data_IF_056379714032
#
_entry.id   IF_056379714032
#
_cell.length_a   1.000
_cell.length_b   1.000
_cell.length_c   1.000
_cell.angle_alpha   90.00
_cell.angle_beta   90.00
_cell.angle_gamma   90.00
#
_symmetry.space_group_name_H-M   'P 1'
#
loop_
_entity.id
_entity.type
_entity.pdbx_description
1 polymer ?
#
# COMPACT_ATOMS: atom_id res chain seq x y z
N UNK A 1 -37.78 -7.78 22.85
CA UNK A 1 -37.20 -7.01 24.01
C UNK A 1 -36.58 -5.92 23.59
N UNK A 2 -36.37 -4.79 23.76
CA UNK A 2 -37.99 -4.19 22.63
C UNK A 2 -36.69 -2.70 22.33
N UNK A 3 -37.52 -1.95 21.05
CA UNK A 3 -37.39 -1.39 20.22
C UNK A 3 -37.33 0.35 20.74
N UNK A 4 -37.02 0.50 21.69
CA UNK A 4 -37.04 1.48 22.99
C UNK A 4 -35.51 1.54 23.14
N UNK A 5 -34.51 1.20 23.11
CA UNK A 5 -33.35 1.67 23.06
C UNK A 5 -32.46 1.65 21.91
N UNK A 6 -33.10 1.72 20.67
CA UNK A 6 -32.75 2.72 19.44
C UNK A 6 -33.42 4.44 19.59
N UNK A 7 -34.36 4.31 20.55
CA UNK A 7 -34.43 5.59 20.48
C UNK A 7 -33.92 7.08 21.70
N UNK A 8 -33.25 5.90 21.79
CA UNK A 8 -32.37 6.85 23.24
C UNK A 8 -30.46 7.13 22.92
N UNK A 9 -30.08 6.23 21.99
CA UNK A 9 -29.18 7.10 21.25
C UNK A 9 -29.14 8.10 20.15
N UNK A 10 -30.00 8.27 19.51
CA UNK A 10 -30.16 8.87 18.48
C UNK A 10 -30.44 10.73 18.98
N UNK A 11 -30.41 10.97 20.24
CA UNK A 11 -30.97 12.33 21.01
C UNK A 11 -29.83 12.63 21.60
N UNK A 12 -28.62 12.64 21.44
CA UNK A 12 -27.52 13.28 22.08
C UNK A 12 -25.88 13.40 21.23
N UNK A 13 -26.74 13.27 19.99
CA UNK A 13 -25.71 14.06 18.90
C UNK A 13 -26.48 15.15 17.84
N UNK A 14 -26.83 16.20 18.68
CA UNK A 14 -26.65 17.38 18.21
C UNK A 14 -26.74 18.60 19.40
N UNK A 15 -25.91 20.03 19.32
CA UNK A 15 -25.57 20.31 19.85
C UNK A 15 -24.24 20.38 21.19
N UNK A 16 -23.20 20.66 21.01
CA UNK A 16 -22.59 22.20 20.31
C UNK A 16 -21.13 22.70 19.63
N UNK A 17 -21.34 23.02 18.57
CA UNK A 17 -20.13 23.63 17.72
C UNK A 17 -19.57 25.18 19.19
N UNK A 18 -18.14 25.44 19.18
CA UNK A 18 -17.58 26.27 19.78
C UNK A 18 -16.54 26.37 21.27
N UNK A 19 -15.16 26.27 20.80
CA UNK A 19 -14.36 27.14 21.47
C UNK A 19 -13.37 26.79 22.43
N UNK A 20 -12.02 27.12 21.64
CA UNK A 20 -10.89 27.31 22.15
C UNK A 20 -10.05 26.74 23.70
N UNK A 21 -8.73 26.84 23.53
CA UNK A 21 -7.42 26.99 24.03
C UNK A 21 -7.32 26.38 25.20
N UNK A 22 -5.81 25.79 25.32
CA UNK A 22 -5.25 25.98 26.79
C UNK A 22 -5.37 25.23 28.21
N UNK A 23 -4.45 23.93 28.13
CA UNK A 23 -3.44 23.57 29.42
C UNK A 23 -4.57 22.88 30.90
N UNK A 24 -4.00 22.10 31.30
CA UNK A 24 -3.79 21.90 32.28
C UNK A 24 -4.97 20.77 33.29
N UNK A 25 -5.16 19.73 33.87
CA UNK A 25 -4.44 18.95 34.48
C UNK A 25 -4.19 17.69 34.78
N UNK A 26 -3.48 17.26 35.04
CA UNK A 26 -3.16 16.09 35.38
C UNK A 26 -4.06 14.84 36.66
N UNK A 27 -5.22 14.54 35.91
CA UNK A 27 -5.58 13.72 36.83
C UNK A 27 -7.00 12.36 35.86
N UNK A 28 -5.89 11.74 35.37
CA UNK A 28 -6.50 10.36 35.70
C UNK A 28 -5.19 9.35 35.24
N UNK A 29 -4.82 9.19 36.37
CA UNK A 29 -3.81 7.86 36.59
C UNK A 29 -4.42 6.41 36.07
N UNK A 30 -4.09 5.82 35.46
CA UNK A 30 -4.54 4.24 35.71
C UNK A 30 -5.85 3.53 35.41
N UNK A 31 -6.70 4.36 34.43
CA UNK A 31 -7.51 3.33 33.42
C UNK A 31 -7.37 3.86 31.62
N UNK A 32 -6.00 3.17 31.75
CA UNK A 32 -5.87 2.94 29.98
C UNK A 32 -5.22 2.70 29.14
N UNK A 33 -4.73 1.27 30.61
CA UNK A 33 -3.77 0.15 30.57
C UNK A 33 -4.73 -0.76 30.56
N UNK A 34 -5.13 -1.66 28.84
CA UNK A 34 -5.97 -2.75 29.23
C UNK A 34 -7.24 -2.65 28.67
N UNK A 35 -7.57 -2.59 27.38
CA UNK A 35 -9.17 -3.25 27.07
C UNK A 35 -8.90 -3.18 25.48
N UNK A 36 -7.76 -3.80 25.01
CA UNK A 36 -8.26 -4.28 23.53
C UNK A 36 -8.21 -5.90 23.64
N UNK A 37 -8.96 -6.09 24.28
CA UNK A 37 -9.39 -7.80 24.26
C UNK A 37 -10.75 -7.74 23.34
N UNK A 38 -9.94 -8.94 22.42
CA UNK A 38 -11.00 -9.59 21.38
C UNK A 38 -11.19 -8.58 20.66
N UNK A 39 -10.91 -8.05 19.27
CA UNK A 39 -10.69 -7.72 17.70
C UNK A 39 -11.68 -8.57 17.55
N UNK A 40 -13.02 -8.92 18.13
CA UNK A 40 -13.06 -10.27 16.65
C UNK A 40 -13.37 -9.70 14.76
N UNK A 41 -11.64 -10.70 14.44
CA UNK A 41 -11.25 -10.66 12.79
C UNK A 41 -12.47 -11.61 12.34
N UNK A 42 -13.02 -9.99 11.82
CA UNK A 42 -14.77 -10.97 11.03
C UNK A 42 -13.87 -10.90 9.20
N UNK A 43 -14.25 -12.27 9.29
CA UNK A 43 -13.81 -12.76 7.61
C UNK A 43 -14.91 -12.52 6.73
N UNK A 44 -14.59 -11.64 5.40
CA UNK A 44 -14.94 -11.21 4.70
C UNK A 44 -14.26 -11.99 3.51
N UNK A 45 -15.45 -13.29 3.03
CA UNK A 45 -15.14 -14.04 1.30
C UNK A 45 -15.71 -13.95 0.49
N UNK A 46 -15.45 -14.73 -0.50
CA UNK A 46 -15.88 -15.10 -1.77
C UNK A 46 -17.62 -15.10 -1.20
N UNK A 47 -17.94 -16.12 -0.21
CA UNK A 47 -19.39 -16.38 -0.36
C UNK A 47 -19.93 -15.80 0.29
N UNK A 48 -19.79 -14.34 0.85
CA UNK A 48 -19.97 -13.25 1.10
C UNK A 48 -20.43 -11.99 0.08
N UNK A 49 -19.13 -11.34 -0.44
CA UNK A 49 -19.66 -10.78 -1.22
C UNK A 49 -18.20 -9.89 -2.25
N UNK A 50 -16.68 -10.52 -2.08
CA UNK A 50 -15.92 -10.17 -3.04
C UNK A 50 -15.83 -11.53 -3.79
N UNK A 51 -15.54 -10.67 -5.42
CA UNK A 51 -15.42 -11.56 -6.58
C UNK A 51 -14.60 -12.36 -6.68
N UNK A 52 -13.43 -12.24 -6.00
CA UNK A 52 -12.29 -13.41 -5.85
C UNK A 52 -11.44 -13.22 -4.40
N UNK A 53 -11.37 -14.00 -3.97
CA UNK A 53 -10.19 -14.53 -2.32
C UNK A 53 -8.97 -14.02 -2.85
N UNK A 54 -8.23 -14.41 -4.25
CA UNK A 54 -7.12 -13.79 -4.17
C UNK A 54 -6.85 -12.42 -4.49
N UNK A 55 -6.90 -11.47 -3.31
CA UNK A 55 -6.67 -10.17 -3.23
C UNK A 55 -4.85 -9.94 -3.53
N UNK A 56 -4.83 -9.18 -4.08
CA UNK A 56 -3.48 -8.36 -4.37
C UNK A 56 -3.47 -6.91 -3.93
N UNK A 57 -4.22 -6.09 -3.82
CA UNK A 57 -4.79 -4.55 -2.85
C UNK A 57 -5.61 -4.02 -2.67
N UNK A 58 -5.70 -3.55 -1.55
CA UNK A 58 -6.54 -3.05 -0.69
C UNK A 58 -5.97 -1.62 -0.23
N UNK A 59 -7.62 -0.81 -0.65
CA UNK A 59 -6.77 0.64 -0.45
C UNK A 59 -8.62 1.43 0.05
N UNK A 60 -8.28 2.58 1.01
CA UNK A 60 -9.52 2.98 1.52
C UNK A 60 -9.40 4.71 0.89
N UNK A 61 -10.44 5.18 0.06
CA UNK A 61 -10.89 6.30 -0.13
C UNK A 61 -11.38 7.50 0.73
N UNK A 62 -11.31 8.75 0.72
CA UNK A 62 -11.37 9.91 1.27
C UNK A 62 -12.87 9.67 1.89
N UNK A 63 -14.03 8.77 1.05
CA UNK A 63 -15.04 8.10 1.96
C UNK A 63 -15.17 7.57 2.75
N UNK A 64 -14.59 6.91 2.75
CA UNK A 64 -14.46 5.53 4.10
C UNK A 64 -14.63 4.06 3.27
N UNK A 65 -15.07 4.66 1.57
CA UNK A 65 -15.31 2.97 0.79
C UNK A 65 -13.42 2.13 0.85
N UNK A 66 -13.89 0.80 0.89
CA UNK A 66 -12.65 0.29 0.96
C UNK A 66 -12.66 -0.87 -0.68
N UNK A 67 -12.24 -0.41 -1.48
CA UNK A 67 -11.31 -0.72 -2.30
C UNK A 67 -10.11 -1.81 -2.47
N UNK A 68 -11.17 -3.01 -2.77
CA UNK A 68 -10.09 -4.82 -2.76
C UNK A 68 -9.73 -4.86 -4.19
N UNK A 69 -8.73 -5.05 -4.50
CA UNK A 69 -8.41 -5.40 -6.04
C UNK A 69 -7.73 -6.95 -6.57
N UNK A 70 -8.09 -7.85 -7.13
CA UNK A 70 -7.82 -9.24 -6.97
C UNK A 70 -8.05 -9.58 -8.70
N UNK A 71 -7.84 -10.80 -8.65
CA UNK A 71 -7.25 -11.88 -10.37
C UNK A 71 -8.48 -11.30 -10.90
N UNK A 72 -9.66 -11.09 -10.42
CA UNK A 72 -10.97 -11.32 -11.09
C UNK A 72 -11.91 -9.68 -11.56
N UNK A 73 -11.04 -9.15 -10.89
CA UNK A 73 -11.69 -8.09 -11.19
C UNK A 73 -11.56 -6.91 -9.02
N UNK A 74 -12.55 -5.31 -9.13
CA UNK A 74 -12.31 -4.80 -8.17
C UNK A 74 -13.79 -4.86 -7.86
N UNK A 75 -13.75 -5.07 -6.22
CA UNK A 75 -14.93 -5.37 -5.00
C UNK A 75 -14.70 -4.26 -4.57
N UNK A 76 -15.60 -2.72 -4.60
CA UNK A 76 -15.86 -1.73 -3.48
C UNK A 76 -16.78 -2.08 -2.32
N UNK A 77 -16.27 -1.87 -1.02
CA UNK A 77 -17.14 -1.86 -0.15
C UNK A 77 -17.37 -0.66 0.93
N UNK A 78 -18.76 -0.02 1.03
CA UNK A 78 -18.58 1.53 1.39
C UNK A 78 -19.36 1.34 2.60
N UNK A 79 -19.09 0.56 3.58
CA UNK A 79 -19.57 0.26 4.84
C UNK A 79 -20.88 -0.44 4.96
N UNK A 80 -21.59 -0.72 3.48
CA UNK A 80 -22.92 -1.58 3.70
C UNK A 80 -23.31 -2.20 2.73
N UNK A 81 -22.70 -1.94 1.78
CA UNK A 81 -22.87 -2.71 0.11
C UNK A 81 -21.47 -2.86 -0.45
N UNK A 82 -21.24 -4.49 -1.07
CA UNK A 82 -20.42 -4.31 -2.00
C UNK A 82 -20.57 -4.12 -3.60
N UNK A 83 -20.27 -3.60 -3.84
CA UNK A 83 -20.29 -3.75 -5.55
C UNK A 83 -19.16 -3.95 -6.56
N UNK A 84 -18.73 -4.53 -7.50
CA UNK A 84 -17.87 -5.07 -8.06
C UNK A 84 -17.83 -4.50 -9.60
N UNK A 85 -16.59 -4.59 -10.07
CA UNK A 85 -16.25 -3.69 -11.17
C UNK A 85 -15.56 -5.34 -12.26
N UNK A 86 -15.74 -5.25 -13.13
CA UNK A 86 -15.08 -5.88 -14.55
C UNK A 86 -14.60 -5.29 -15.59
N UNK A 87 -14.53 -6.01 -16.65
CA UNK A 87 -14.09 -5.12 -17.95
C UNK A 87 -15.29 -4.76 -18.82
N UNK A 88 -16.85 -5.96 -17.99
CA UNK A 88 -18.02 -5.44 -18.47
C UNK A 88 -18.34 -4.08 -17.97
N UNK A 89 -17.55 -3.82 -17.03
CA UNK A 89 -17.93 -2.52 -16.40
C UNK A 89 -17.17 -1.22 -17.12
N UNK A 90 -16.38 -1.23 -17.90
CA UNK A 90 -15.14 -1.01 -18.34
C UNK A 90 -14.25 -0.52 -17.83
N UNK A 91 -13.41 -1.79 -16.89
CA UNK A 91 -12.33 -1.66 -16.50
C UNK A 91 -11.10 -2.21 -17.40
N UNK A 92 -10.28 -1.73 -17.42
CA UNK A 92 -9.18 -2.23 -18.93
C UNK A 92 -8.55 -3.67 -18.63
N UNK A 93 -8.58 -4.10 -17.50
CA UNK A 93 -8.36 -6.11 -17.56
C UNK A 93 -9.08 -6.34 -15.94
N UNK A 94 -9.52 -7.10 -15.63
CA UNK A 94 -9.91 -8.18 -15.02
C UNK A 94 -8.66 -8.30 -13.69
N UNK A 95 -7.23 -8.81 -14.46
CA UNK A 95 -6.37 -9.16 -13.23
C UNK A 95 -5.87 -7.60 -12.75
N UNK A 96 -6.44 -7.59 -11.64
CA UNK A 96 -5.72 -6.05 -10.72
C UNK A 96 -4.34 -6.36 -10.10
N UNK A 97 -3.53 -5.38 -10.15
CA UNK A 97 -2.25 -5.43 -9.34
C UNK A 97 -2.13 -4.84 -8.88
N UNK A 98 -2.60 -3.51 -8.51
CA UNK A 98 -2.61 -2.33 -7.13
C UNK A 98 -3.64 -1.14 -7.53
N UNK A 99 -4.20 -0.89 -6.61
CA UNK A 99 -4.99 0.29 -6.40
C UNK A 99 -4.37 1.26 -6.06
N UNK A 100 -4.71 2.46 -6.78
CA UNK A 100 -4.35 3.64 -5.67
C UNK A 100 -5.38 4.52 -5.63
N UNK A 101 -5.68 5.44 -4.52
CA UNK A 101 -6.66 6.64 -4.41
C UNK A 101 -5.80 8.49 -4.11
N UNK A 102 -6.18 8.76 -5.86
CA UNK A 102 -5.46 9.85 -5.77
C UNK A 102 -5.78 11.06 -4.95
N UNK A 103 -4.94 12.38 -4.62
CA UNK A 103 -5.27 13.61 -3.90
C UNK A 103 -6.99 14.25 -3.96
N UNK A 104 -7.13 13.96 -5.44
CA UNK A 104 -8.41 14.45 -6.23
C UNK A 104 -9.22 13.43 -5.67
N UNK A 105 -9.33 12.25 -5.59
CA UNK A 105 -10.42 11.31 -5.14
C UNK A 105 -10.52 10.80 -5.96
N UNK A 106 -9.98 10.33 -7.41
CA UNK A 106 -10.12 9.57 -8.42
C UNK A 106 -8.92 7.66 -8.25
N UNK A 107 -9.99 7.60 -8.13
CA UNK A 107 -9.27 5.57 -8.37
C UNK A 107 -8.96 4.97 -9.07
N UNK A 108 -7.17 4.76 -8.95
CA UNK A 108 -6.68 4.67 -10.47
C UNK A 108 -6.12 2.64 -10.16
N UNK A 109 -6.53 2.08 -11.01
CA UNK A 109 -6.29 0.74 -10.87
C UNK A 109 -5.51 0.26 -11.83
N UNK A 110 -4.12 -0.44 -11.54
CA UNK A 110 -3.04 -1.43 -12.37
C UNK A 110 -3.54 -2.40 -12.80
N UNK A 111 -3.87 -2.72 -14.18
CA UNK A 111 -4.49 -3.93 -14.52
C UNK A 111 -3.64 -4.51 -15.83
N UNK A 112 -4.30 -5.71 -15.81
CA UNK A 112 -2.98 -6.55 -16.77
C UNK A 112 -3.77 -5.90 -17.86
N UNK A 113 -4.84 -5.29 -18.43
CA UNK A 113 -4.98 -4.13 -19.84
C UNK A 113 -4.75 -2.38 -19.77
N UNK A 114 -4.08 -2.41 -18.63
CA UNK A 114 -3.58 -0.85 -18.77
C UNK A 114 -3.93 0.03 -17.66
N UNK A 115 -3.71 1.02 -17.28
CA UNK A 115 -3.94 2.19 -16.32
C UNK A 115 -5.42 2.21 -15.95
N UNK A 116 -6.58 1.48 -15.50
CA UNK A 116 -7.78 2.30 -15.04
C UNK A 116 -8.05 3.22 -14.48
N UNK A 117 -8.85 3.99 -14.34
CA UNK A 117 -9.40 5.69 -13.68
C UNK A 117 -10.87 5.55 -13.50
N UNK A 118 -10.80 5.87 -12.04
CA UNK A 118 -12.74 5.49 -11.70
C UNK A 118 -13.08 7.32 -11.16
N UNK A 119 -13.46 7.95 -11.75
CA UNK A 119 -14.27 9.21 -11.69
C UNK A 119 -15.37 9.29 -10.57
N UNK A 120 -15.48 8.69 -9.69
CA UNK A 120 -17.28 8.11 -9.53
C UNK A 120 -18.29 7.53 -9.65
N UNK A 121 -18.17 7.82 -11.26
CA UNK A 121 -19.22 7.45 -12.07
C UNK A 121 -18.73 6.57 -12.93
N UNK A 122 -17.83 6.45 -13.66
CA UNK A 122 -17.19 5.23 -14.74
C UNK A 122 -15.76 5.46 -15.11
N UNK A 123 -15.22 4.20 -15.45
CA UNK A 123 -13.95 3.78 -15.89
C UNK A 123 -13.50 4.52 -16.99
N UNK A 124 -12.29 4.74 -17.10
CA UNK A 124 -11.76 5.15 -18.44
C UNK A 124 -10.29 5.03 -18.35
N UNK A 125 -10.03 4.37 -19.16
CA UNK A 125 -8.14 3.65 -19.42
C UNK A 125 -7.03 4.41 -20.35
N UNK A 126 -6.09 4.50 -19.94
CA UNK A 126 -4.67 4.55 -20.54
C UNK A 126 -4.32 3.09 -21.51
N UNK A 127 -3.89 3.03 -22.51
CA UNK A 127 -3.25 2.40 -22.96
C UNK A 127 -1.57 2.82 -23.22
N UNK A 128 -0.83 1.59 -24.29
CA UNK A 128 0.25 2.21 -24.86
C UNK A 128 -0.55 2.70 -25.82
N UNK A 129 -1.57 2.94 -26.45
CA UNK A 129 -1.88 3.67 -27.74
C UNK A 129 -2.05 5.22 -26.98
N UNK A 130 -1.87 5.13 -25.75
CA UNK A 130 -2.52 6.80 -25.31
C UNK A 130 -1.00 7.52 -24.64
N UNK A 131 0.04 6.58 -24.81
CA UNK A 131 1.66 6.55 -24.26
C UNK A 131 2.29 5.86 -23.22
N UNK A 132 1.44 4.68 -22.42
CA UNK A 132 1.94 3.68 -21.88
C UNK A 132 3.19 2.94 -22.29
N UNK A 133 4.15 2.67 -21.86
CA UNK A 133 5.21 1.76 -22.32
C UNK A 133 5.05 -0.01 -22.66
N UNK A 134 3.81 -0.25 -21.67
CA UNK A 134 3.42 -1.35 -22.09
C UNK A 134 2.01 -1.28 -20.78
N UNK A 135 1.24 -2.46 -21.52
CA UNK A 135 -0.21 -2.95 -20.77
C UNK A 135 -0.51 -3.31 -19.61
N UNK A 136 0.70 -3.94 -19.31
CA UNK A 136 0.42 -4.85 -17.96
C UNK A 136 0.95 -3.63 -17.27
N UNK A 137 0.30 -3.28 -16.14
CA UNK A 137 0.44 -2.43 -15.36
C UNK A 137 1.35 -3.24 -14.09
N UNK A 138 1.72 -2.71 -12.81
CA UNK A 138 1.90 -3.98 -11.86
C UNK A 138 1.77 -2.88 -10.71
N UNK A 139 1.92 -1.78 -10.36
CA UNK A 139 1.79 -0.59 -9.71
C UNK A 139 2.06 0.45 -10.31
N UNK A 140 0.78 1.36 -9.57
CA UNK A 140 0.89 2.69 -9.35
C UNK A 140 0.60 3.84 -8.17
N UNK A 141 1.47 4.91 -8.12
CA UNK A 141 1.83 6.13 -6.85
C UNK A 141 1.06 7.37 -7.75
N UNK A 142 1.08 8.28 -6.69
CA UNK A 142 0.84 9.36 -6.92
C UNK A 142 2.23 10.10 -6.32
N UNK A 143 3.40 10.97 -6.91
CA UNK A 143 4.19 11.88 -6.30
C UNK A 143 4.05 13.00 -5.40
N UNK A 144 4.51 13.63 -4.94
CA UNK A 144 4.55 14.99 -4.00
C UNK A 144 3.89 16.31 -5.50
N UNK A 145 3.91 16.21 -6.79
CA UNK A 145 3.79 17.02 -7.26
C UNK A 145 2.54 16.81 -8.71
N UNK A 146 1.97 15.65 -7.66
CA UNK A 146 0.74 14.82 -7.99
C UNK A 146 0.98 14.44 -9.54
N UNK A 147 1.64 13.96 -9.67
CA UNK A 147 2.27 13.02 -10.92
C UNK A 147 1.77 11.47 -11.08
N UNK A 148 1.00 11.14 -11.74
CA UNK A 148 0.89 9.88 -11.28
C UNK A 148 2.21 8.76 -12.07
N UNK A 149 2.36 8.15 -11.24
CA UNK A 149 3.71 6.99 -11.43
C UNK A 149 2.89 6.07 -12.06
N UNK A 150 3.69 4.82 -12.96
CA UNK A 150 3.35 3.36 -13.14
C UNK A 150 4.21 2.41 -13.47
N UNK A 151 4.14 1.76 -12.65
CA UNK A 151 4.94 0.74 -12.81
C UNK A 151 4.89 -0.36 -13.92
N UNK A 152 5.50 -0.89 -14.96
CA UNK A 152 5.39 -2.07 -15.62
C UNK A 152 6.09 -3.26 -16.02
N UNK A 153 5.35 -4.89 -16.09
CA UNK A 153 5.65 -5.74 -15.94
C UNK A 153 7.55 -5.73 -16.60
N UNK A 154 7.37 -4.91 -17.75
CA UNK A 154 8.55 -5.27 -18.60
C UNK A 154 9.20 -4.14 -19.47
N UNK A 155 9.03 -3.02 -19.83
CA UNK A 155 9.43 -1.87 -20.32
C UNK A 155 9.63 -0.52 -18.87
N UNK A 156 9.87 -0.79 -17.80
CA UNK A 156 10.30 0.12 -16.66
C UNK A 156 9.06 1.04 -16.36
N UNK A 157 9.44 2.43 -16.40
CA UNK A 157 8.20 3.27 -15.41
C UNK A 157 7.30 3.80 -16.50
N UNK A 158 6.56 4.65 -16.67
CA UNK A 158 6.04 6.38 -17.02
C UNK A 158 5.59 6.99 -15.59
N UNK A 159 5.29 7.95 -16.08
CA UNK A 159 4.86 9.06 -15.87
C UNK A 159 3.75 10.22 -16.47
N UNK A 160 2.88 10.65 -15.62
CA UNK A 160 1.68 11.30 -16.32
C UNK A 160 1.63 12.80 -15.36
N UNK A 161 2.02 14.20 -16.38
CA UNK A 161 1.82 15.23 -15.47
C UNK A 161 0.42 15.75 -15.43
N UNK A 162 -0.17 15.44 -16.22
CA UNK A 162 -1.87 16.16 -17.18
C UNK A 162 -1.66 16.33 -18.22
N UNK A 163 -0.89 16.11 -18.74
CA UNK A 163 -0.64 16.23 -20.83
C UNK A 163 -0.31 15.24 -21.39
N UNK A 164 1.20 14.74 -20.49
CA UNK A 164 1.82 13.75 -21.39
C UNK A 164 2.22 12.42 -20.79
N UNK A 165 2.54 11.82 -21.13
CA UNK A 165 3.21 10.59 -20.59
C UNK A 165 4.53 10.68 -20.98
N UNK A 166 5.08 10.21 -19.67
CA UNK A 166 6.73 10.22 -19.96
C UNK A 166 7.49 8.63 -19.69
N UNK A 167 8.24 8.26 -20.57
CA UNK A 167 8.40 6.73 -20.22
C UNK A 167 9.96 6.82 -20.06
N UNK A 168 10.31 6.06 -18.57
CA UNK A 168 11.77 5.93 -18.37
C UNK A 168 12.20 4.21 -18.00
N UNK A 169 13.19 4.27 -18.55
CA UNK A 169 13.77 2.46 -18.74
C UNK A 169 15.13 2.51 -18.27
N UNK A 170 15.50 1.13 -19.02
CA UNK A 170 16.80 0.62 -18.01
C UNK A 170 17.90 1.45 -18.87
N UNK A 171 17.38 2.14 -20.43
CA UNK A 171 18.77 2.89 -21.12
C UNK A 171 18.52 4.66 -19.90
N UNK A 172 17.27 4.96 -19.44
CA UNK A 172 17.55 5.97 -18.75
C UNK A 172 18.35 5.84 -17.22
N UNK A 173 18.73 4.66 -16.75
CA UNK A 173 19.50 4.57 -15.43
C UNK A 173 18.78 2.98 -14.83
N UNK A 174 17.63 2.90 -14.87
CA UNK A 174 16.37 2.57 -14.30
C UNK A 174 17.21 0.89 -14.18
N UNK A 175 17.26 0.15 -12.90
CA UNK A 175 18.21 -1.04 -12.67
C UNK A 175 17.60 -1.98 -12.91
N UNK A 176 16.14 -2.51 -13.43
CA UNK A 176 15.64 -3.50 -14.10
C UNK A 176 14.24 -2.83 -14.77
N UNK A 177 13.60 -3.63 -16.19
CA UNK A 177 12.40 -2.90 -16.34
C UNK A 177 10.97 -3.87 -15.29
N UNK A 178 11.51 -4.58 -14.88
CA UNK A 178 9.82 -4.81 -14.10
C UNK A 178 9.53 -4.37 -13.02
N UNK A 179 8.66 -3.61 -12.87
CA UNK A 179 8.89 -2.84 -11.73
C UNK A 179 7.45 -2.91 -10.89
N UNK A 180 7.80 -3.67 -9.75
CA UNK A 180 6.70 -4.10 -8.96
C UNK A 180 5.81 -3.20 -7.98
N UNK A 181 6.69 -2.38 -7.29
CA UNK A 181 6.39 -1.39 -6.25
C UNK A 181 6.86 -0.03 -6.83
N UNK A 182 6.44 1.27 -6.83
CA UNK A 182 6.43 2.42 -6.78
C UNK A 182 6.41 3.01 -5.39
N UNK A 183 7.31 4.41 -4.87
CA UNK A 183 6.95 4.81 -3.84
C UNK A 183 7.35 6.05 -3.55
N UNK A 184 6.41 7.30 -3.75
CA UNK A 184 6.68 8.56 -3.44
C UNK A 184 7.35 8.97 -1.94
N UNK A 185 8.58 9.52 -1.81
CA UNK A 185 9.23 9.51 -0.32
C UNK A 185 8.67 11.01 0.02
N UNK A 186 8.58 11.28 1.05
CA UNK A 186 8.20 12.93 1.28
C UNK A 186 9.77 13.72 1.19
N UNK A 187 10.78 13.43 0.82
CA UNK A 187 11.93 14.12 -0.30
C UNK A 187 11.73 14.13 -1.09
N UNK A 188 10.41 14.42 -2.07
CA UNK A 188 10.45 14.05 -3.46
C UNK A 188 10.97 13.33 -4.16
N UNK A 189 11.61 12.35 -3.81
CA UNK A 189 12.19 10.87 -4.84
C UNK A 189 11.38 9.90 -4.76
N UNK A 190 11.45 9.18 -6.02
CA UNK A 190 10.37 8.47 -6.37
C UNK A 190 11.21 7.22 -6.29
N UNK A 191 10.85 5.69 -5.34
CA UNK A 191 11.64 4.50 -5.14
C UNK A 191 11.00 3.68 -5.83
N UNK A 192 11.64 2.69 -6.38
CA UNK A 192 11.38 1.64 -7.39
C UNK A 192 11.73 0.05 -7.32
N UNK A 193 11.62 -0.17 -7.08
CA UNK A 193 11.13 -1.79 -6.08
C UNK A 193 11.36 -3.03 -7.60
N UNK A 194 12.67 -3.61 -7.75
CA UNK A 194 12.32 -4.14 -9.32
C UNK A 194 12.91 -5.87 -8.36
N UNK A 195 13.40 -6.41 -10.00
CA UNK A 195 13.71 -8.06 -9.36
C UNK A 195 15.24 -8.02 -9.37
N UNK A 196 16.05 -6.63 -9.12
CA UNK A 196 17.36 -7.06 -9.28
C UNK A 196 17.85 -5.75 -8.67
N UNK A 197 17.26 -5.28 -7.26
CA UNK A 197 17.50 -4.83 -6.56
C UNK A 197 16.34 -3.19 -6.76
N UNK A 198 16.33 -2.05 -6.24
CA UNK A 198 15.70 -1.36 -5.56
C UNK A 198 16.47 0.74 -6.91
N UNK A 199 16.08 1.19 -7.12
CA UNK A 199 16.25 2.19 -7.97
C UNK A 199 15.43 3.45 -7.67
N UNK A 200 16.44 4.77 -7.04
CA UNK A 200 15.79 5.92 -6.63
C UNK A 200 15.73 7.10 -7.44
N UNK A 201 15.24 7.57 -7.89
CA UNK A 201 14.96 8.73 -9.21
C UNK A 201 14.91 10.36 -7.73
N UNK A 202 15.55 11.38 -8.29
CA UNK A 202 15.93 11.91 -7.94
C UNK A 202 14.94 13.58 -8.50
N UNK A 203 14.55 13.23 -9.56
CA UNK A 203 13.97 14.04 -10.53
C UNK A 203 14.86 14.52 -11.82
N UNK A 204 15.90 13.90 -11.85
CA UNK A 204 16.90 14.27 -12.74
C UNK A 204 17.86 12.79 -13.06
N UNK A 205 18.30 12.43 -11.69
CA UNK A 205 19.16 11.18 -12.07
C UNK A 205 18.65 10.02 -11.14
N UNK A 206 18.73 8.70 -11.69
CA UNK A 206 19.29 7.32 -10.77
C UNK A 206 20.12 7.07 -9.90
N UNK A 207 19.46 6.58 -8.97
CA UNK A 207 20.74 6.12 -7.87
C UNK A 207 20.60 4.52 -7.86
N UNK A 208 21.03 3.60 -7.71
CA UNK A 208 20.31 2.11 -7.80
C UNK A 208 21.35 1.33 -6.98
N UNK A 209 20.08 1.12 -6.03
CA UNK A 209 20.33 -0.33 -4.66
C UNK A 209 20.69 -1.53 -5.07
N UNK A 210 21.54 -2.45 -4.56
CA UNK A 210 21.68 -3.80 -5.13
C UNK A 210 22.74 -4.34 -3.42
N UNK A 211 22.48 -5.89 -3.34
CA UNK A 211 23.54 -6.76 -2.68
C UNK A 211 25.02 -5.98 -2.28
N UNK A 212 25.42 -5.65 -3.05
CA UNK A 212 26.74 -4.44 -3.33
C UNK A 212 26.41 -3.36 -2.48
N UNK A 213 25.75 -2.46 -2.39
CA UNK A 213 25.16 -1.35 -1.62
C UNK A 213 24.69 -1.85 -0.41
N UNK A 214 23.97 -3.06 0.11
CA UNK A 214 23.97 -3.19 1.55
C UNK A 214 22.42 -3.21 1.65
N UNK A 215 21.94 -3.77 0.37
CA UNK A 215 20.42 -4.25 0.15
C UNK A 215 20.49 -5.73 0.68
N UNK A 216 19.46 -6.21 1.77
CA UNK A 216 19.64 -8.07 1.94
C UNK A 216 18.94 -8.70 1.17
N UNK A 217 18.72 -8.40 -0.16
CA UNK A 217 17.86 -9.10 -1.12
C UNK A 217 17.73 -8.31 -2.65
N UNK A 218 17.71 -9.23 -4.04
CA UNK A 218 17.57 -8.66 -4.83
C UNK A 218 16.08 -8.40 -5.17
N UNK A 219 14.98 -9.01 -4.70
CA UNK A 219 13.66 -9.19 -5.29
C UNK A 219 12.88 -8.79 -4.10
N UNK A 220 12.72 -7.10 -4.68
CA UNK A 220 12.21 -6.02 -3.58
C UNK A 220 10.19 -6.17 -3.75
N UNK A 221 9.66 -6.51 -2.37
CA UNK A 221 8.64 -6.87 -2.62
C UNK A 221 7.68 -5.77 -1.91
N UNK A 222 8.36 -4.58 -1.23
CA UNK A 222 7.44 -3.58 -0.72
C UNK A 222 8.63 -2.16 -0.48
N UNK A 223 7.77 -1.46 -0.23
CA UNK A 223 8.54 -0.35 -0.05
C UNK A 223 8.10 0.93 0.48
N UNK A 224 8.42 1.20 2.15
CA UNK A 224 7.53 2.34 2.86
C UNK A 224 8.66 3.44 3.30
N UNK A 225 7.87 4.63 3.71
CA UNK A 225 8.73 5.73 4.36
C UNK A 225 8.53 5.32 5.99
N UNK A 226 9.18 5.08 6.61
CA UNK A 226 9.18 4.98 8.60
C UNK A 226 8.87 6.54 8.79
N UNK A 227 8.48 6.81 10.42
CA UNK A 227 8.34 7.62 11.02
C UNK A 227 9.57 8.99 11.28
N UNK A 228 10.57 8.20 11.09
CA UNK A 228 12.15 8.97 11.53
C UNK A 228 12.71 9.44 9.88
N UNK A 229 11.99 8.99 9.08
CA UNK A 229 12.23 9.92 7.54
C UNK A 229 13.51 8.66 6.61
N UNK A 230 13.45 7.27 7.74
CA UNK A 230 14.44 6.53 7.05
C UNK A 230 13.16 5.90 5.80
N UNK A 231 13.82 5.14 4.58
CA UNK A 231 12.86 4.15 3.60
C UNK A 231 13.81 2.95 4.15
N UNK A 232 12.25 1.68 4.30
CA UNK A 232 12.32 0.46 4.57
C UNK A 232 12.19 -0.26 3.40
N UNK A 233 12.43 -0.88 2.99
CA UNK A 233 12.80 -1.96 1.75
C UNK A 233 12.67 -3.35 2.37
N UNK A 234 11.11 -4.18 1.92
CA UNK A 234 11.07 -5.35 1.85
C UNK A 234 11.51 -5.96 0.41
N UNK A 235 12.44 -7.00 0.83
CA UNK A 235 13.13 -8.25 -0.12
C UNK A 235 12.94 -9.25 0.52
N UNK A 236 13.45 -10.22 -0.54
CA UNK A 236 13.63 -11.77 -0.42
C UNK A 236 14.54 -12.40 0.38
N UNK A 237 15.27 -11.29 1.01
CA UNK A 237 16.52 -11.53 1.62
C UNK A 237 16.46 -10.95 3.29
N UNK A 238 15.43 -10.07 3.61
CA UNK A 238 15.36 -9.50 4.81
C UNK A 238 14.32 -8.27 4.65
N UNK A 239 14.78 -7.17 5.51
CA UNK A 239 14.54 -5.72 5.26
C UNK A 239 15.61 -5.01 5.35
N UNK A 240 15.85 -4.28 4.35
CA UNK A 240 16.64 -2.89 4.08
C UNK A 240 16.27 -1.81 4.73
N UNK A 241 16.81 -1.20 5.25
CA UNK A 241 16.67 0.51 5.92
C UNK A 241 17.75 1.37 5.56
N UNK A 242 17.46 2.26 4.48
CA UNK A 242 18.06 3.45 4.13
C UNK A 242 17.77 4.76 4.82
N UNK A 243 19.11 5.30 5.12
CA UNK A 243 18.61 6.32 6.21
C UNK A 243 19.67 7.60 5.26
N UNK A 244 19.43 7.85 3.83
CA UNK A 244 19.56 8.22 2.66
C UNK A 244 21.40 8.73 3.12
N UNK A 245 22.33 8.00 3.58
CA UNK A 245 23.56 7.43 3.54
C UNK A 245 23.92 6.39 3.80
N UNK A 246 23.39 5.19 3.99
CA UNK A 246 23.77 3.86 4.25
C UNK A 246 22.85 2.94 4.76
N UNK A 247 22.94 1.71 4.27
CA UNK A 247 21.60 0.95 4.93
C UNK A 247 22.11 -0.14 5.97
N UNK A 248 21.48 0.02 6.68
CA UNK A 248 21.19 -1.06 7.58
C UNK A 248 20.57 -1.99 7.09
N UNK A 249 20.57 -3.23 7.73
CA UNK A 249 18.91 -4.72 7.50
C UNK A 249 18.49 -5.14 8.77
N UNK A 250 17.51 -5.93 8.42
CA UNK A 250 17.16 -7.01 9.50
C UNK A 250 16.54 -7.72 8.69
N UNK A 251 17.86 -9.30 9.59
CA UNK A 251 17.86 -10.10 8.68
C UNK A 251 17.90 -11.35 9.55
N UNK A 252 17.74 -12.78 8.70
CA UNK A 252 17.52 -13.77 9.95
C UNK A 252 19.08 -14.24 11.11
N UNK A 253 19.88 -13.51 10.71
CA UNK A 253 21.32 -13.54 11.58
C UNK A 253 20.82 -11.99 12.93
N UNK A 254 19.79 -11.54 12.50
CA UNK A 254 19.37 -10.65 13.56
C UNK A 254 17.87 -11.20 14.21
N UNK A 255 17.49 -12.16 13.78
CA UNK A 255 16.80 -13.15 14.64
C UNK A 255 14.92 -12.57 13.82
N UNK A 256 15.25 -12.44 12.49
CA UNK A 256 14.32 -12.25 12.14
C UNK A 256 13.37 -13.93 11.65
N UNK A 257 12.36 -13.93 11.82
CA UNK A 257 11.83 -15.51 11.67
C UNK A 257 12.11 -16.14 9.99
N UNK A 258 12.27 -15.18 8.95
CA UNK A 258 12.12 -15.41 7.87
C UNK A 258 13.04 -14.65 7.00
N UNK A 259 13.43 -14.71 5.97
CA UNK A 259 14.18 -14.07 5.16
C UNK A 259 13.12 -13.11 4.17
N UNK A 260 12.13 -13.89 3.34
CA UNK A 260 11.16 -13.56 2.57
C UNK A 260 9.87 -12.61 3.17
N UNK A 261 10.51 -11.26 3.01
CA UNK A 261 9.12 -10.23 3.49
C UNK A 261 8.51 -10.34 2.37
N UNK A 262 7.18 -9.98 2.40
CA UNK A 262 6.35 -9.60 1.42
C UNK A 262 5.88 -8.26 1.46
N UNK A 263 5.44 -7.61 2.58
CA UNK A 263 5.04 -6.29 2.98
C UNK A 263 5.19 -5.63 3.98
N UNK A 264 5.41 -4.49 4.27
CA UNK A 264 5.65 -3.59 5.36
C UNK A 264 4.47 -2.95 5.95
N UNK A 265 4.18 -2.52 6.89
CA UNK A 265 3.52 -1.48 7.66
C UNK A 265 4.19 -0.86 8.85
N UNK A 266 3.71 0.49 8.98
CA UNK A 266 4.51 0.63 10.61
C UNK A 266 3.46 0.99 11.12
N UNK A 267 2.77 0.48 12.57
CA UNK A 267 2.06 1.36 13.60
C UNK A 267 2.69 2.93 14.09
N UNK A 268 1.50 3.10 14.82
CA UNK A 268 1.58 4.62 15.52
C UNK A 268 2.38 4.41 16.42
N UNK A 269 2.72 3.54 17.43
CA UNK A 269 3.83 2.86 18.54
C UNK A 269 5.10 3.14 17.41
N UNK A 270 4.84 3.41 16.07
CA UNK A 270 6.63 2.88 15.69
C UNK A 270 7.21 1.40 15.41
N UNK A 271 6.45 0.34 15.58
CA UNK A 271 6.37 -1.17 15.53
C UNK A 271 6.24 -1.41 13.80
N UNK A 272 7.38 -2.43 13.46
CA UNK A 272 7.41 -2.51 11.81
C UNK A 272 6.50 -4.17 12.21
N UNK A 273 5.50 -3.90 11.19
CA UNK A 273 4.81 -5.05 10.70
C UNK A 273 5.56 -5.40 9.46
N UNK A 274 5.51 -6.72 9.58
CA UNK A 274 6.02 -7.29 8.34
C UNK A 274 5.00 -8.69 7.89
N UNK A 275 4.54 -8.71 6.59
CA UNK A 275 3.70 -9.95 6.10
C UNK A 275 4.81 -10.98 5.66
N UNK A 276 4.87 -12.21 6.03
CA UNK A 276 5.55 -12.87 5.08
C UNK A 276 5.01 -14.58 5.20
N UNK A 277 5.78 -15.20 4.59
CA UNK A 277 5.75 -16.63 4.12
C UNK A 277 5.15 -17.52 5.66
N UNK A 278 5.39 -17.24 6.51
CA UNK A 278 5.51 -17.94 7.91
C UNK A 278 4.39 -16.76 8.47
N UNK A 279 3.76 -15.62 8.34
CA UNK A 279 2.43 -15.43 8.88
C UNK A 279 3.53 -13.69 9.06
N UNK A 280 2.30 -13.18 10.13
CA UNK A 280 2.55 -12.02 10.86
C UNK A 280 3.74 -11.65 11.51
N UNK A 281 4.54 -10.51 11.09
CA UNK A 281 5.92 -10.35 12.14
C UNK A 281 5.69 -8.91 12.68
N UNK A 282 5.92 -8.56 14.17
CA UNK A 282 5.71 -7.42 14.54
C UNK A 282 7.18 -7.53 15.21
N UNK A 283 8.32 -6.23 14.87
CA UNK A 283 9.31 -5.88 15.28
C UNK A 283 9.22 -4.47 16.06
N UNK A 284 9.54 -4.64 17.10
CA UNK A 284 9.62 -3.37 18.11
C UNK A 284 10.89 -2.46 18.44
N UNK A 285 11.69 -2.87 17.08
CA UNK A 285 12.77 -2.49 17.49
C UNK A 285 13.85 -3.27 18.45
N UNK A 286 13.40 -4.04 19.50
CA UNK A 286 13.83 -4.66 20.40
C UNK A 286 13.66 -6.47 20.54
N UNK A 287 12.36 -6.79 19.90
CA UNK A 287 12.58 -8.12 19.62
C UNK A 287 10.94 -8.10 18.85
N UNK A 288 11.44 -9.68 17.94
CA UNK A 288 10.34 -9.93 16.96
C UNK A 288 8.91 -10.55 17.87
N UNK A 289 8.13 -10.64 17.68
CA UNK A 289 6.45 -10.96 17.57
C UNK A 289 5.98 -11.50 16.42
N UNK A 290 5.08 -12.97 16.48
CA UNK A 290 4.97 -13.86 15.31
C UNK A 290 3.50 -14.02 15.90
N UNK A 291 3.07 -14.08 14.59
CA UNK A 291 1.09 -14.67 14.32
C UNK A 291 1.12 -15.72 13.09
N UNK A 292 0.69 -16.39 13.24
CA UNK A 292 0.58 -17.85 11.79
C UNK A 292 -0.68 -18.43 12.02
N UNK A 293 -1.04 -19.18 11.55
CA UNK A 293 -2.01 -20.00 11.07
C UNK A 293 -2.67 -20.53 12.95
N UNK A 294 -2.06 -21.26 13.37
CA UNK A 294 -2.42 -21.69 14.83
C UNK A 294 -3.11 -20.14 15.73
N UNK A 295 -2.65 -18.67 15.46
CA UNK A 295 -3.07 -18.26 15.59
C UNK A 295 -4.19 -17.12 15.25
N UNK A 296 -5.02 -17.96 14.27
CA UNK A 296 -6.16 -17.31 13.25
C UNK A 296 -5.60 -16.86 11.77
N UNK A 297 -4.52 -16.34 11.58
CA UNK A 297 -4.27 -16.14 10.67
C UNK A 297 -5.22 -17.36 9.17
N UNK A 298 -5.72 -16.11 8.39
CA UNK A 298 -5.65 -16.65 6.80
C UNK A 298 -4.85 -17.74 6.03
N UNK A 299 -5.02 -18.80 5.40
CA UNK A 299 -4.03 -19.70 4.80
C UNK A 299 -3.43 -18.83 3.49
#
# INVERSE_FOLDING_TARGET
>A
MSFLFEIFLNLLYLTAKLFYMKNLILFCAFVLSVFFTNAQITHYTFEQALIDDNVRSIEEDQSGNVWIGTISGITRFDGTDFTSFTTADGLGGDIVYDIMVSSTGDVYAATSGGLSVYNGVVWSNFTMGDGLPSNTIWSVEEDNLNQIWVGTSDMGVAYYNGLDWYVLGVDDGLVASGVKVIYADRNDNVWFGTGNGVSMYDGVDFTNFDNSTGLPGLLVNDIIQLYNGNVAVATSGGVGIYNFHSWTSITTLDGLPTANILSLRQDYAQNLWMAASVGLIKYDWSAFTVWDYDDGLTS
#
